data_IF_904964257096
#
_entry.id   IF_904964257096
#
_cell.length_a   1.000
_cell.length_b   1.000
_cell.length_c   1.000
_cell.angle_alpha   90.00
_cell.angle_beta   90.00
_cell.angle_gamma   90.00
#
_symmetry.space_group_name_H-M   'P 1'
#
loop_
_entity.id
_entity.type
_entity.pdbx_description
1 polymer ?
#
# COMPACT_ATOMS: atom_id res chain seq x y z
N UNK A 1 1.99 45.10 -0.76
CA UNK A 1 2.89 44.56 -0.02
C UNK A 1 2.41 43.70 1.49
N UNK A 2 1.97 43.15 1.59
CA UNK A 2 1.54 42.75 2.99
C UNK A 2 0.92 40.95 2.52
N UNK A 3 1.24 40.40 3.97
CA UNK A 3 0.61 38.77 4.17
C UNK A 3 1.70 37.65 3.92
N UNK A 4 2.88 38.23 3.60
CA UNK A 4 3.98 36.64 4.33
C UNK A 4 4.22 35.89 5.69
N UNK A 5 3.44 36.46 6.32
CA UNK A 5 3.56 36.28 7.93
C UNK A 5 2.89 35.23 8.21
N UNK A 6 1.72 35.14 7.47
CA UNK A 6 0.30 33.94 7.86
C UNK A 6 0.81 32.44 7.55
N UNK A 7 1.52 32.00 6.86
CA UNK A 7 1.91 30.61 6.18
C UNK A 7 2.80 30.32 6.79
N UNK A 8 3.93 30.61 7.48
CA UNK A 8 5.21 30.09 7.87
C UNK A 8 4.55 29.00 9.29
N UNK A 9 3.81 29.54 10.39
CA UNK A 9 3.34 28.85 11.33
C UNK A 9 2.13 27.58 10.83
N UNK A 10 1.38 27.80 9.49
CA UNK A 10 1.07 26.37 9.31
C UNK A 10 1.67 25.51 9.02
N UNK A 11 3.05 25.54 7.89
CA UNK A 11 3.60 24.99 8.13
C UNK A 11 4.76 23.85 9.15
N UNK A 12 5.00 25.03 9.84
CA UNK A 12 5.35 24.15 10.85
C UNK A 12 5.29 24.07 11.79
N UNK A 13 3.59 23.55 11.92
CA UNK A 13 2.68 22.81 12.22
C UNK A 13 2.25 21.54 12.03
N UNK A 14 2.31 21.61 10.92
CA UNK A 14 2.08 20.18 9.70
C UNK A 14 3.41 19.63 10.48
N UNK A 15 4.54 20.02 10.02
CA UNK A 15 5.68 18.96 9.99
C UNK A 15 6.00 18.64 11.24
N UNK A 16 5.25 19.40 12.45
CA UNK A 16 5.68 18.79 13.86
C UNK A 16 4.42 17.67 14.26
N UNK A 17 3.22 18.01 13.76
CA UNK A 17 2.52 16.98 13.64
C UNK A 17 2.34 16.04 12.96
N UNK A 18 3.47 15.71 11.60
CA UNK A 18 4.18 14.72 10.68
C UNK A 18 4.74 13.67 11.53
N UNK A 19 6.27 14.37 11.88
CA UNK A 19 6.92 13.79 12.53
C UNK A 19 6.41 13.35 13.80
N UNK A 20 5.65 13.73 14.47
CA UNK A 20 5.26 13.31 15.80
C UNK A 20 4.54 12.09 15.53
N UNK A 21 3.57 12.38 14.37
CA UNK A 21 2.79 11.17 13.47
C UNK A 21 3.33 9.80 13.49
N UNK A 22 4.64 9.93 12.51
CA UNK A 22 5.71 9.20 12.25
C UNK A 22 6.17 8.39 13.01
N UNK A 23 6.86 9.15 14.54
CA UNK A 23 6.96 8.68 15.65
C UNK A 23 6.01 7.81 16.45
N UNK A 24 4.88 8.31 16.27
CA UNK A 24 3.45 7.65 16.82
C UNK A 24 3.13 6.17 16.34
N UNK A 25 3.65 6.28 14.92
CA UNK A 25 3.31 5.14 13.97
C UNK A 25 4.13 3.67 14.28
N UNK A 26 5.43 4.25 14.28
CA UNK A 26 6.33 3.61 14.28
C UNK A 26 6.63 2.77 15.53
N UNK A 27 6.06 3.47 16.83
CA UNK A 27 6.01 2.88 17.92
C UNK A 27 5.03 2.11 18.09
N UNK A 28 4.15 2.44 17.93
CA UNK A 28 2.52 1.10 17.52
C UNK A 28 2.90 0.32 16.54
N UNK A 29 3.64 0.19 15.70
CA UNK A 29 4.09 -1.19 15.10
C UNK A 29 5.08 -1.61 15.03
N UNK A 30 5.86 -1.00 16.14
CA UNK A 30 6.74 -1.85 16.64
C UNK A 30 6.11 -2.50 17.82
N UNK A 31 5.34 -2.01 19.10
CA UNK A 31 4.61 -2.87 19.80
C UNK A 31 3.86 -3.96 19.45
N UNK A 32 3.39 -3.62 18.19
CA UNK A 32 2.36 -4.75 17.27
C UNK A 32 3.22 -5.97 17.12
N UNK A 33 4.65 -5.55 16.28
CA UNK A 33 4.95 -7.05 15.97
C UNK A 33 5.97 -7.16 16.98
N UNK A 34 5.95 -6.61 18.08
CA UNK A 34 7.10 -7.38 19.36
C UNK A 34 6.11 -8.34 20.00
N UNK A 35 4.80 -7.66 20.17
CA UNK A 35 3.73 -8.72 20.83
C UNK A 35 3.35 -9.74 20.57
N UNK A 36 2.97 -9.71 18.99
CA UNK A 36 2.72 -11.33 18.26
C UNK A 36 3.63 -11.83 18.21
N UNK A 37 4.95 -11.68 17.78
CA UNK A 37 6.50 -12.50 18.02
C UNK A 37 6.43 -12.81 19.06
N UNK A 38 6.37 -12.23 20.49
CA UNK A 38 6.53 -12.97 21.74
C UNK A 38 5.67 -14.11 22.33
N UNK A 39 3.68 -13.66 21.37
CA UNK A 39 2.99 -14.55 21.85
C UNK A 39 2.76 -16.02 21.26
N UNK A 40 3.09 -15.52 19.96
CA UNK A 40 2.90 -16.53 19.00
C UNK A 40 3.29 -16.84 17.87
N UNK A 41 4.73 -16.16 18.09
CA UNK A 41 6.19 -16.36 17.00
C UNK A 41 6.18 -15.78 15.98
N UNK A 42 7.49 -15.79 15.59
CA UNK A 42 7.55 -15.26 14.36
C UNK A 42 7.25 -15.70 12.92
N UNK A 43 6.70 -16.93 12.90
CA UNK A 43 6.21 -17.12 11.48
C UNK A 43 4.79 -16.65 11.72
N UNK A 44 4.51 -17.16 12.70
CA UNK A 44 2.79 -16.44 13.17
C UNK A 44 2.49 -14.89 12.70
N UNK A 45 3.32 -13.80 13.25
CA UNK A 45 3.47 -12.92 12.44
C UNK A 45 3.58 -12.85 11.24
N UNK A 46 4.51 -12.91 10.44
CA UNK A 46 5.05 -13.28 9.22
C UNK A 46 3.70 -13.57 8.11
N UNK A 47 3.29 -14.49 8.48
CA UNK A 47 2.64 -15.27 7.82
C UNK A 47 0.91 -14.79 8.01
N UNK A 48 0.58 -15.28 9.50
CA UNK A 48 -1.29 -15.00 9.81
C UNK A 48 -1.77 -13.12 10.04
N UNK A 49 -0.24 -12.86 10.96
CA UNK A 49 -0.82 -10.95 10.90
C UNK A 49 -0.49 -10.20 9.75
N UNK A 50 0.34 -10.17 9.02
CA UNK A 50 0.67 -9.91 8.04
C UNK A 50 -0.63 -9.72 6.83
N UNK A 51 -0.61 -11.28 6.64
CA UNK A 51 -2.22 -11.86 5.97
C UNK A 51 -3.05 -10.73 6.32
N UNK A 52 -3.54 -10.92 7.32
CA UNK A 52 -4.82 -9.91 8.30
C UNK A 52 -4.90 -9.00 8.02
N UNK A 53 -3.74 -8.24 7.45
CA UNK A 53 -3.54 -6.73 7.82
C UNK A 53 -3.68 -6.39 6.38
N UNK A 54 -2.85 -7.27 5.58
CA UNK A 54 -3.20 -6.98 3.57
C UNK A 54 -4.91 -7.07 3.32
N UNK A 55 -5.09 -8.09 3.97
CA UNK A 55 -6.38 -8.33 3.75
C UNK A 55 -7.54 -7.11 3.96
N UNK A 56 -7.39 -6.22 5.15
CA UNK A 56 -7.75 -5.04 5.21
C UNK A 56 -7.45 -4.10 4.52
N UNK A 57 -6.31 -3.84 3.92
CA UNK A 57 -6.08 -3.07 3.00
C UNK A 57 -6.67 -1.86 2.11
N UNK A 58 -7.43 -3.17 1.32
CA UNK A 58 -8.12 -2.44 0.11
C UNK A 58 -9.43 -2.10 0.62
N UNK A 59 -10.33 -2.42 1.66
CA UNK A 59 -11.10 -1.33 2.43
C UNK A 59 -10.69 -0.05 3.05
N UNK A 60 -9.43 -0.33 3.95
CA UNK A 60 -9.04 0.79 4.02
C UNK A 60 -8.78 1.77 3.16
N UNK A 61 -7.89 1.38 1.95
CA UNK A 61 -7.82 2.56 0.61
C UNK A 61 -9.24 2.75 0.56
N UNK A 62 -10.43 2.41 0.36
CA UNK A 62 -11.96 2.44 -0.27
C UNK A 62 -12.38 3.44 0.92
N UNK A 63 -12.68 3.36 2.17
CA UNK A 63 -12.97 4.38 3.51
C UNK A 63 -11.84 5.36 3.13
N UNK A 64 -10.40 5.42 3.22
CA UNK A 64 -10.14 6.89 3.35
C UNK A 64 -10.37 7.50 2.09
N UNK A 65 -10.60 7.18 1.03
CA UNK A 65 -10.10 7.86 -0.17
C UNK A 65 -11.79 7.76 -1.47
N UNK A 66 -12.46 6.83 -1.33
CA UNK A 66 -13.66 6.84 -1.83
C UNK A 66 -14.64 7.42 -0.91
N UNK A 67 -14.83 7.30 0.32
CA UNK A 67 -15.56 7.52 1.33
C UNK A 67 -15.15 8.71 2.89
N UNK A 68 -13.92 8.74 2.44
CA UNK A 68 -13.42 10.06 3.17
C UNK A 68 -13.29 9.94 4.67
N UNK A 69 -13.42 8.67 5.16
CA UNK A 69 -13.58 7.90 6.44
C UNK A 69 -15.37 8.37 7.29
N UNK A 70 -15.94 8.55 6.36
CA UNK A 70 -17.25 9.61 6.77
C UNK A 70 -18.83 8.53 6.39
N UNK A 71 -18.56 7.61 6.01
CA UNK A 71 -19.44 6.48 5.67
C UNK A 71 -19.17 5.04 6.52
N UNK A 72 -19.93 4.15 7.33
CA UNK A 72 -21.75 4.83 7.36
C UNK A 72 -21.71 6.08 8.19
N UNK A 73 -22.81 7.03 8.01
CA UNK A 73 -22.67 8.62 7.87
C UNK A 73 -22.96 8.87 9.72
N UNK A 74 -23.51 7.74 10.90
CA UNK A 74 -23.42 7.76 12.21
C UNK A 74 -21.73 7.90 12.77
N UNK A 75 -21.08 7.08 11.99
CA UNK A 75 -19.17 7.75 11.93
C UNK A 75 -18.66 9.08 12.21
N UNK A 76 -19.61 10.42 11.25
CA UNK A 76 -19.23 11.19 11.06
C UNK A 76 -19.37 12.23 11.97
N UNK A 77 -20.20 11.92 13.09
CA UNK A 77 -20.96 12.32 14.24
C UNK A 77 -20.03 12.40 15.17
N UNK A 78 -19.31 11.12 15.28
CA UNK A 78 -18.22 10.61 16.36
C UNK A 78 -17.03 11.74 16.78
N UNK A 79 -16.79 11.95 18.36
CA UNK A 79 -15.77 12.73 18.21
C UNK A 79 -14.87 11.58 18.59
N UNK A 80 -13.26 11.92 18.24
CA UNK A 80 -12.18 10.89 18.94
C UNK A 80 -12.37 10.72 20.57
N UNK A 81 -12.10 9.74 20.27
CA UNK A 81 -11.06 8.58 19.87
C UNK A 81 -11.99 7.72 19.37
N UNK A 82 -13.35 7.76 19.42
CA UNK A 82 -14.45 7.02 19.31
C UNK A 82 -14.74 6.75 18.16
N UNK A 83 -14.44 8.10 17.18
CA UNK A 83 -14.43 8.03 15.54
C UNK A 83 -13.38 6.71 15.45
N UNK A 84 -11.64 6.87 15.85
CA UNK A 84 -11.03 6.32 14.85
C UNK A 84 -11.28 4.74 15.66
N UNK A 85 -11.79 4.94 17.03
CA UNK A 85 -12.10 3.44 17.46
C UNK A 85 -13.02 2.53 16.48
N UNK A 86 -13.89 3.23 16.01
CA UNK A 86 -15.31 2.54 15.11
C UNK A 86 -14.61 2.55 13.60
N UNK A 87 -13.67 3.21 13.34
CA UNK A 87 -12.85 3.12 11.70
C UNK A 87 -12.10 1.63 11.94
N UNK A 88 -11.33 1.85 12.74
CA UNK A 88 -10.62 0.51 13.24
C UNK A 88 -11.37 -0.78 13.32
N UNK A 89 -12.39 -0.74 13.94
CA UNK A 89 -13.25 -1.53 13.96
C UNK A 89 -14.13 -2.54 12.80
N UNK A 90 -14.45 -1.27 12.07
CA UNK A 90 -14.80 -1.39 10.28
C UNK A 90 -13.44 -2.30 9.76
N UNK A 91 -12.70 -1.78 9.62
CA UNK A 91 -11.28 -2.55 9.08
C UNK A 91 -11.11 -4.00 9.33
N UNK A 92 -11.67 -4.04 10.95
CA UNK A 92 -11.20 -5.59 11.52
C UNK A 92 -12.49 -6.26 10.47
N UNK A 93 -13.60 -5.82 10.84
CA UNK A 93 -14.68 -6.63 10.20
C UNK A 93 -14.31 -6.91 8.80
N UNK A 94 -13.94 -5.99 7.69
CA UNK A 94 -13.60 -6.37 6.64
C UNK A 94 -12.23 -7.47 6.79
N UNK A 95 -11.36 -7.71 7.43
CA UNK A 95 -10.22 -8.28 7.53
C UNK A 95 -10.51 -9.37 7.75
N UNK A 96 -11.94 -9.89 9.15
CA UNK A 96 -12.50 -11.13 9.08
C UNK A 96 -13.44 -11.47 7.84
N UNK A 97 -13.95 -11.20 7.46
CA UNK A 97 -14.60 -11.65 6.04
C UNK A 97 -13.64 -11.77 5.08
N UNK A 98 -12.61 -11.05 4.60
CA UNK A 98 -11.89 -11.09 3.43
C UNK A 98 -10.96 -12.15 3.77
N UNK A 99 -10.27 -12.58 4.53
CA UNK A 99 -8.84 -13.28 4.90
C UNK A 99 -9.73 -15.02 4.93
N UNK A 100 -11.00 -15.49 5.44
CA UNK A 100 -11.37 -16.41 5.23
C UNK A 100 -11.43 -16.63 3.86
N UNK A 101 -12.41 -15.53 3.20
CA UNK A 101 -13.09 -16.18 1.72
C UNK A 101 -11.93 -16.38 0.89
N UNK A 102 -10.78 -15.31 1.27
CA UNK A 102 -8.95 -16.04 0.28
C UNK A 102 -8.87 -17.00 0.82
N UNK A 103 -9.03 -17.29 1.49
CA UNK A 103 -7.64 -18.46 2.69
C UNK A 103 -8.59 -19.74 1.81
N UNK A 104 -9.79 -19.95 2.02
CA UNK A 104 -10.36 -21.11 1.33
C UNK A 104 -10.84 -20.65 -0.01
N UNK A 105 -10.82 -19.80 -0.58
CA UNK A 105 -11.15 -19.74 -2.53
C UNK A 105 -9.68 -19.49 -2.83
N UNK A 106 -8.88 -18.89 -2.85
CA UNK A 106 -7.55 -18.87 -3.51
C UNK A 106 -6.29 -19.43 -2.81
N UNK A 107 -6.14 -19.79 -1.23
CA UNK A 107 -5.55 -20.57 -0.68
C UNK A 107 -5.91 -22.12 -0.28
N UNK A 108 -6.91 -22.48 -0.68
CA UNK A 108 -7.43 -23.74 -0.28
C UNK A 108 -7.07 -24.35 1.09
N UNK A 109 -7.34 -23.58 1.93
CA UNK A 109 -6.68 -23.91 2.96
C UNK A 109 -5.70 -24.11 3.84
N UNK A 110 -4.83 -23.10 2.81
CA UNK A 110 -3.01 -23.24 3.08
C UNK A 110 -2.75 -21.38 3.03
N UNK A 111 -2.02 -21.05 4.25
CA UNK A 111 -1.40 -19.97 3.45
C UNK A 111 -0.32 -20.05 2.64
N UNK A 112 -0.31 -19.68 1.41
CA UNK A 112 0.88 -20.21 0.06
C UNK A 112 1.51 -18.96 0.09
N UNK A 113 2.62 -19.05 -0.48
CA UNK A 113 3.45 -17.82 -1.42
C UNK A 113 2.08 -17.30 -2.23
N UNK A 114 1.78 -18.20 -3.26
CA UNK A 114 0.36 -18.05 -4.22
C UNK A 114 -0.71 -17.14 -3.59
N UNK A 115 -1.52 -17.48 -2.52
CA UNK A 115 -2.17 -16.68 -1.73
C UNK A 115 -1.89 -15.04 -0.99
N UNK A 116 -0.52 -14.98 -0.99
CA UNK A 116 0.04 -13.44 -0.46
C UNK A 116 0.26 -12.89 -1.32
N UNK A 117 0.90 -13.50 -2.50
CA UNK A 117 0.82 -13.04 -3.99
C UNK A 117 -0.74 -12.19 -4.44
N UNK A 118 -1.25 -13.04 -4.41
CA UNK A 118 -2.80 -12.48 -4.60
C UNK A 118 -3.26 -11.50 -3.83
N UNK A 119 -3.18 -11.43 -2.74
CA UNK A 119 -3.52 -10.51 -1.69
C UNK A 119 -2.75 -9.20 -2.09
N UNK A 120 -1.50 -9.20 -2.21
CA UNK A 120 -0.90 -7.73 -2.34
C UNK A 120 -1.29 -7.50 -4.32
N UNK A 121 -1.24 -8.36 -4.78
CA UNK A 121 -1.93 -7.74 -6.13
C UNK A 121 -3.25 -7.08 -5.78
N UNK A 122 -4.26 -7.75 -5.18
CA UNK A 122 -5.61 -7.15 -4.72
C UNK A 122 -5.30 -5.47 -4.40
N UNK A 123 -4.29 -5.31 -3.44
CA UNK A 123 -4.18 -3.84 -3.36
C UNK A 123 -3.51 -2.84 -3.97
N UNK A 124 -2.75 -4.01 -5.34
CA UNK A 124 -2.02 -2.78 -6.17
C UNK A 124 -3.44 -3.03 -7.33
N UNK A 125 -4.45 -3.36 -7.46
CA UNK A 125 -5.56 -3.60 -8.35
C UNK A 125 -6.44 -2.35 -8.01
N UNK A 126 -6.31 -2.28 -6.51
CA UNK A 126 -7.81 -1.02 -5.73
C UNK A 126 -6.78 0.25 -6.31
N UNK A 127 -5.88 0.21 -5.72
CA UNK A 127 -4.83 1.64 -5.90
C UNK A 127 -4.91 1.93 -7.29
N UNK A 128 -5.17 1.05 -8.34
CA UNK A 128 -5.09 1.75 -9.88
C UNK A 128 -6.77 2.13 -9.93
N UNK A 129 -7.59 1.02 -9.23
CA UNK A 129 -8.92 1.74 -9.68
C UNK A 129 -9.70 2.55 -9.05
N UNK A 130 -9.47 3.17 -8.22
CA UNK A 130 -9.58 4.17 -6.84
C UNK A 130 -8.77 5.15 -6.94
N UNK A 131 -7.43 5.04 -7.55
CA UNK A 131 -6.73 6.50 -7.99
C UNK A 131 -6.59 7.30 -9.04
N UNK A 132 -6.35 6.07 -10.34
CA UNK A 132 -5.67 6.42 -11.40
C UNK A 132 -7.05 6.24 -12.09
N UNK A 133 -8.25 5.24 -11.79
CA UNK A 133 -9.61 5.07 -12.54
C UNK A 133 -10.46 6.13 -11.95
N UNK A 134 -10.58 6.54 -10.69
CA UNK A 134 -11.18 7.19 -9.85
C UNK A 134 -12.58 6.48 -9.84
N UNK A 135 -12.90 4.95 -9.44
CA UNK A 135 -13.47 4.23 -8.91
C UNK A 135 -14.43 3.77 -10.60
N UNK A 136 -13.98 4.27 -12.02
CA UNK A 136 -14.96 3.28 -13.30
C UNK A 136 -14.32 2.52 -13.34
N UNK A 137 -14.85 1.53 -14.14
CA UNK A 137 -16.37 2.06 -14.78
C UNK A 137 -17.55 1.58 -13.50
N UNK A 138 -17.04 1.34 -12.47
CA UNK A 138 -18.39 1.10 -10.93
C UNK A 138 -19.35 2.75 -10.74
N UNK A 139 -18.03 3.98 -11.06
CA UNK A 139 -19.23 4.87 -10.40
C UNK A 139 -20.08 5.22 -11.72
N UNK A 140 -19.93 4.77 -12.54
CA UNK A 140 -21.02 5.18 -13.98
C UNK A 140 -22.06 4.52 -13.35
N UNK A 141 -22.70 3.57 -12.44
CA UNK A 141 -23.67 2.77 -12.09
C UNK A 141 -23.87 2.78 -10.49
N UNK A 142 -23.44 3.86 -9.97
CA UNK A 142 -23.60 3.47 -8.29
C UNK A 142 -24.24 5.22 -8.09
N UNK A 143 -25.23 5.19 -7.66
CA UNK A 143 -26.01 6.40 -7.00
C UNK A 143 -25.92 7.35 -5.73
N UNK A 144 -24.73 6.14 -4.99
CA UNK A 144 -24.85 6.50 -3.40
C UNK A 144 -23.52 6.49 -3.27
N UNK A 145 -22.71 7.22 -2.33
CA UNK A 145 -21.51 6.97 -2.01
C UNK A 145 -20.92 5.70 -1.57
N UNK A 146 -21.49 5.21 -0.46
CA UNK A 146 -21.85 3.35 0.06
C UNK A 146 -21.98 2.85 -1.16
N UNK A 147 -22.59 2.95 -1.85
CA UNK A 147 -22.52 1.54 -2.40
C UNK A 147 -21.48 1.33 -3.55
N UNK A 148 -21.23 2.68 -4.03
CA UNK A 148 -20.14 2.68 -5.01
C UNK A 148 -18.84 2.16 -4.47
N UNK A 149 -18.27 2.87 -2.63
CA UNK A 149 -17.12 1.97 -2.55
C UNK A 149 -17.06 0.48 -2.61
N UNK A 150 -18.67 -0.24 -1.89
CA UNK A 150 -18.60 -1.50 -2.00
C UNK A 150 -18.34 -2.23 -3.09
N UNK A 151 -19.18 -1.63 -3.99
CA UNK A 151 -19.13 -2.75 -5.29
C UNK A 151 -17.79 -2.19 -5.77
N UNK A 152 -16.94 -1.06 -6.46
CA UNK A 152 -15.82 -0.86 -6.29
C UNK A 152 -14.52 -1.88 -5.96
N UNK A 153 -15.15 -2.38 -4.21
CA UNK A 153 -14.18 -3.61 -4.17
C UNK A 153 -14.00 -4.62 -4.75
N UNK A 154 -15.17 -4.67 -5.00
CA UNK A 154 -16.13 -6.23 -5.65
C UNK A 154 -15.25 -6.25 -6.66
N UNK A 155 -15.75 -4.81 -7.84
CA UNK A 155 -15.10 -5.07 -8.86
C UNK A 155 -13.24 -5.05 -8.65
N UNK A 156 -12.78 -4.47 -8.03
CA UNK A 156 -11.26 -4.86 -7.29
C UNK A 156 -11.06 -6.07 -7.69
N UNK A 157 -11.70 -7.29 -6.58
CA UNK A 157 -11.19 -8.67 -6.20
C UNK A 157 -11.38 -9.65 -7.69
N UNK A 158 -12.40 -9.03 -8.27
CA UNK A 158 -12.92 -9.85 -9.91
C UNK A 158 -11.48 -9.51 -10.72
N UNK A 159 -12.02 -7.72 -11.07
CA UNK A 159 -10.46 -7.63 -11.58
C UNK A 159 -9.35 -8.66 -11.35
N UNK A 160 -8.72 -8.37 -9.94
CA UNK A 160 -7.68 -8.97 -9.85
C UNK A 160 -7.61 -10.52 -9.91
N UNK A 161 -8.36 -11.75 -10.06
CA UNK A 161 -8.56 -12.33 -10.02
C UNK A 161 -8.46 -12.92 -11.82
N UNK A 162 -8.84 -12.03 -12.64
CA UNK A 162 -8.71 -11.96 -14.14
C UNK A 162 -7.37 -11.52 -14.48
N UNK A 163 -6.33 -10.61 -14.26
CA UNK A 163 -5.35 -10.39 -14.19
C UNK A 163 -4.37 -11.36 -13.25
N UNK A 164 -4.73 -11.85 -12.15
CA UNK A 164 -3.91 -12.59 -11.63
C UNK A 164 -3.79 -13.98 -12.52
N UNK A 165 -5.01 -14.64 -12.79
CA UNK A 165 -4.94 -15.55 -13.89
C UNK A 165 -4.62 -15.37 -15.31
N UNK A 166 -4.11 -14.29 -15.92
CA UNK A 166 -3.78 -14.04 -17.05
C UNK A 166 -2.30 -14.07 -16.69
N UNK A 167 -1.83 -13.23 -16.18
CA UNK A 167 0.04 -12.96 -15.81
C UNK A 167 0.60 -14.02 -15.01
N UNK A 168 0.37 -14.67 -13.78
CA UNK A 168 0.96 -14.62 -12.98
C UNK A 168 0.96 -16.85 -13.22
N UNK A 169 2.25 -16.94 -13.66
CA UNK A 169 2.68 -18.28 -13.75
C UNK A 169 3.48 -18.72 -12.27
N UNK A 170 3.10 -19.96 -11.94
CA UNK A 170 3.65 -20.75 -10.72
C UNK A 170 4.60 -21.79 -10.80
N UNK A 171 4.97 -22.17 -12.24
CA UNK A 171 5.50 -23.58 -12.20
C UNK A 171 7.09 -23.63 -11.56
N UNK A 172 7.42 -22.89 -11.25
CA UNK A 172 8.68 -23.16 -10.62
C UNK A 172 8.42 -23.18 -8.94
N UNK A 173 7.02 -23.93 -8.19
CA UNK A 173 6.86 -24.28 -7.30
C UNK A 173 6.17 -25.59 -7.70
N UNK A 174 6.53 -26.33 -8.79
CA UNK A 174 6.25 -27.86 -8.82
C UNK A 174 6.94 -28.66 -8.10
N UNK A 175 6.33 -29.78 -7.49
CA UNK A 175 7.10 -30.65 -6.45
C UNK A 175 6.78 -30.35 -5.08
N UNK A 176 6.49 -28.82 -4.85
CA UNK A 176 6.19 -28.37 -3.65
C UNK A 176 4.80 -29.38 -2.84
N UNK A 177 5.22 -29.27 -1.25
CA UNK A 177 3.88 -29.93 -1.13
C UNK A 177 2.36 -28.70 -1.01
N UNK A 178 2.65 -27.86 -1.25
CA UNK A 178 1.54 -26.79 -1.14
C UNK A 178 1.26 -26.52 -2.56
N UNK A 179 1.30 -27.13 -3.69
CA UNK A 179 2.07 -26.58 -5.28
C UNK A 179 0.87 -27.68 -5.58
N UNK A 180 -0.21 -27.46 -6.22
CA UNK A 180 -1.61 -28.04 -6.73
C UNK A 180 -1.58 -27.14 -8.59
N UNK A 181 -1.29 -28.08 -9.62
CA UNK A 181 -1.61 -27.55 -10.62
C UNK A 181 -3.07 -26.91 -11.01
N UNK A 182 -3.90 -27.98 -10.12
CA UNK A 182 -5.21 -27.05 -10.22
C UNK A 182 -5.68 -25.77 -10.51
N UNK A 183 -4.94 -25.06 -9.61
CA UNK A 183 -5.39 -23.92 -9.22
C UNK A 183 -3.97 -23.09 -8.76
N UNK A 184 -3.01 -23.61 -9.59
CA UNK A 184 -1.85 -22.18 -9.52
C UNK A 184 -2.71 -22.34 -10.73
N UNK A 185 -2.39 -20.90 -11.47
CA UNK A 185 -2.45 -20.76 -12.74
C UNK A 185 -1.17 -20.20 -13.49
N UNK A 186 -1.58 -20.59 -15.08
CA UNK A 186 -0.18 -20.81 -15.91
C UNK A 186 -0.21 -19.68 -16.73
N UNK A 187 0.00 -17.94 -15.94
CA UNK A 187 -0.05 -17.30 -16.63
C UNK A 187 1.51 -16.91 -17.67
N UNK A 188 1.22 -15.55 -17.95
CA UNK A 188 2.33 -14.94 -19.09
C UNK A 188 3.75 -15.09 -18.89
N UNK A 189 3.86 -14.97 -17.12
CA UNK A 189 5.15 -14.25 -16.67
C UNK A 189 5.56 -15.25 -14.84
N UNK A 190 6.52 -15.77 -15.00
CA UNK A 190 6.76 -16.18 -14.02
C UNK A 190 6.20 -15.28 -12.55
N UNK A 191 5.67 -16.09 -11.38
CA UNK A 191 4.87 -15.18 -10.49
C UNK A 191 5.53 -14.21 -9.51
N UNK A 192 6.98 -14.20 -9.20
CA UNK A 192 7.87 -13.24 -8.53
C UNK A 192 7.88 -12.35 -9.56
N UNK A 193 8.38 -12.53 -11.09
CA UNK A 193 8.56 -11.14 -11.63
C UNK A 193 7.37 -10.78 -11.94
N UNK A 194 6.12 -11.39 -11.68
CA UNK A 194 4.88 -10.60 -12.07
C UNK A 194 4.68 -9.63 -10.67
N UNK A 195 4.30 -9.97 -9.87
CA UNK A 195 4.53 -9.42 -8.48
C UNK A 195 4.90 -8.09 -8.52
N UNK A 196 6.48 -8.73 -8.87
CA UNK A 196 7.72 -7.30 -8.07
C UNK A 196 7.47 -6.34 -9.09
N UNK A 197 7.17 -6.19 -10.18
CA UNK A 197 6.35 -5.81 -11.38
C UNK A 197 5.17 -5.37 -11.00
N UNK A 198 4.11 -5.76 -10.49
CA UNK A 198 3.14 -5.19 -10.33
C UNK A 198 3.19 -3.89 -9.16
N UNK A 199 3.77 -4.51 -7.49
CA UNK A 199 4.57 -4.03 -6.62
C UNK A 199 5.36 -2.60 -7.24
N UNK A 200 6.01 -2.73 -8.44
CA UNK A 200 6.75 -1.82 -9.04
C UNK A 200 5.47 -0.76 -9.61
N UNK A 201 4.54 -1.15 -10.56
CA UNK A 201 3.71 -0.23 -10.88
C UNK A 201 2.59 0.87 -10.03
N UNK A 202 2.88 -0.10 -8.56
CA UNK A 202 2.05 0.75 -7.84
C UNK A 202 2.86 1.73 -6.56
N UNK A 203 4.16 1.77 -7.03
CA UNK A 203 5.18 2.72 -6.94
C UNK A 203 4.92 3.56 -7.76
N UNK A 204 5.25 3.51 -8.82
CA UNK A 204 5.35 4.63 -9.68
C UNK A 204 3.62 5.32 -9.88
N UNK A 205 2.49 4.30 -9.46
CA UNK A 205 1.28 5.20 -9.41
C UNK A 205 1.95 6.29 -8.01
N UNK A 206 1.89 5.84 -7.23
CA UNK A 206 2.13 6.48 -5.66
C UNK A 206 2.63 7.76 -5.88
N UNK A 207 4.29 7.92 -6.47
CA UNK A 207 4.68 8.96 -7.27
C UNK A 207 4.42 9.95 -7.62
N UNK A 208 3.36 9.00 -9.35
CA UNK A 208 2.39 10.24 -10.21
C UNK A 208 1.79 10.73 -9.15
N UNK A 209 0.78 10.41 -8.02
CA UNK A 209 -0.19 11.24 -7.20
C UNK A 209 0.93 12.40 -6.30
N UNK A 210 2.24 12.04 -6.10
CA UNK A 210 2.70 13.61 -5.70
C UNK A 210 2.74 14.55 -6.57
N UNK A 211 3.25 14.41 -7.97
CA UNK A 211 2.95 14.85 -9.41
C UNK A 211 1.64 15.35 -9.39
N UNK A 212 0.59 15.06 -8.72
CA UNK A 212 -0.63 15.62 -9.09
C UNK A 212 -1.27 14.75 -10.33
N UNK A 213 -0.73 13.47 -10.86
CA UNK A 213 -0.90 13.07 -12.07
C UNK A 213 -0.06 13.85 -13.13
N UNK A 214 0.70 14.83 -13.15
CA UNK A 214 1.26 15.41 -13.81
C UNK A 214 2.79 14.79 -14.57
N UNK A 215 2.74 14.73 -15.72
CA UNK A 215 2.13 15.76 -16.85
C UNK A 215 1.16 14.94 -17.40
N UNK A 216 0.33 13.63 -17.29
CA UNK A 216 -0.58 13.07 -17.50
C UNK A 216 -1.81 13.95 -17.96
N UNK A 217 -2.56 14.78 -16.76
CA UNK A 217 -3.04 15.50 -16.33
C UNK A 217 -3.43 16.85 -17.31
N UNK A 218 -2.09 17.20 -17.95
CA UNK A 218 -1.76 18.45 -19.19
C UNK A 218 -2.04 17.60 -20.73
N UNK A 219 -1.43 15.93 -20.59
CA UNK A 219 -1.58 15.78 -21.68
C UNK A 219 -2.95 15.81 -22.49
N UNK A 220 -4.22 15.00 -21.47
CA UNK A 220 -5.56 14.99 -21.62
C UNK A 220 -6.79 16.17 -21.23
N UNK A 221 -5.84 17.45 -21.05
CA UNK A 221 -6.34 18.48 -20.36
C UNK A 221 -7.96 18.04 -20.07
N UNK A 222 -8.54 18.03 -18.64
CA UNK A 222 -9.85 17.72 -18.24
C UNK A 222 -10.22 16.40 -18.81
N UNK A 223 -9.64 15.57 -19.52
CA UNK A 223 -10.27 14.32 -19.88
C UNK A 223 -11.41 13.44 -18.82
N UNK A 224 -12.70 13.34 -19.03
CA UNK A 224 -13.09 12.55 -17.92
C UNK A 224 -12.82 11.22 -18.42
N UNK A 225 -12.93 10.21 -17.25
CA UNK A 225 -13.05 8.59 -17.00
C UNK A 225 -13.82 8.26 -18.76
N UNK A 226 -13.21 7.39 -19.35
CA UNK A 226 -12.52 6.35 -18.87
C UNK A 226 -10.85 7.10 -19.21
N UNK A 227 -11.12 7.98 -20.02
CA UNK A 227 -9.64 8.21 -20.98
C UNK A 227 -8.20 8.59 -20.01
N UNK A 228 -8.62 9.78 -19.03
CA UNK A 228 -7.67 9.64 -18.03
C UNK A 228 -6.96 8.97 -17.11
N UNK A 229 -7.86 7.98 -16.52
CA UNK A 229 -7.41 6.46 -16.45
C UNK A 229 -6.71 5.67 -17.52
N UNK A 230 -6.84 5.55 -18.44
CA UNK A 230 -6.16 5.02 -19.61
C UNK A 230 -4.87 4.94 -19.58
N UNK A 231 -4.48 6.57 -19.96
CA UNK A 231 -3.42 7.25 -20.23
C UNK A 231 -2.75 7.53 -19.05
N UNK A 232 -3.23 7.57 -17.77
CA UNK A 232 -2.42 7.36 -16.28
C UNK A 232 -2.12 6.01 -16.27
N UNK A 233 -2.90 4.50 -16.35
CA UNK A 233 -2.46 3.31 -16.62
C UNK A 233 -0.93 3.41 -17.63
N UNK A 234 -0.73 3.78 -18.87
CA UNK A 234 -0.27 2.98 -19.54
C UNK A 234 1.00 3.92 -19.70
N UNK A 235 1.15 5.37 -18.59
CA UNK A 235 2.04 5.95 -18.47
C UNK A 235 2.71 5.44 -17.27
N UNK A 236 2.09 4.87 -16.24
CA UNK A 236 2.49 4.00 -15.28
C UNK A 236 3.23 2.98 -15.50
N UNK A 237 2.76 2.17 -16.37
CA UNK A 237 3.46 0.77 -17.02
C UNK A 237 3.92 0.61 -17.77
N UNK A 238 4.59 1.84 -18.64
CA UNK A 238 5.58 2.05 -19.42
C UNK A 238 6.89 2.59 -18.87
N UNK A 239 6.90 3.73 -17.49
CA UNK A 239 7.55 3.97 -16.33
C UNK A 239 8.35 2.35 -15.87
N UNK A 240 7.34 2.09 -15.20
CA UNK A 240 7.41 1.34 -13.94
C UNK A 240 8.42 -0.07 -14.66
N UNK A 241 7.80 -0.35 -16.26
CA UNK A 241 9.05 -1.22 -17.45
C UNK A 241 10.15 -0.56 -17.39
N UNK A 242 10.06 0.67 -17.36
CA UNK A 242 11.78 1.34 -18.06
C UNK A 242 12.61 1.09 -16.40
N UNK A 243 11.78 1.33 -15.22
CA UNK A 243 12.67 1.24 -14.18
C UNK A 243 12.54 -0.21 -13.61
N UNK A 244 12.21 -1.19 -13.49
CA UNK A 244 12.06 -2.48 -13.79
C UNK A 244 13.24 -3.88 -14.22
N UNK A 245 13.06 -2.69 -15.72
CA UNK A 245 14.11 -3.49 -16.92
C UNK A 245 15.36 -3.04 -16.29
N UNK A 246 15.71 -1.72 -15.57
CA UNK A 246 16.95 -1.23 -15.17
C UNK A 246 17.65 -2.20 -14.11
N UNK A 247 16.95 -2.04 -13.22
CA UNK A 247 17.47 -2.51 -11.96
C UNK A 247 17.62 -3.79 -12.11
N UNK A 248 16.52 -4.75 -12.33
CA UNK A 248 16.78 -6.26 -12.75
C UNK A 248 17.22 -6.81 -13.61
N UNK A 249 16.84 -6.56 -14.97
CA UNK A 249 17.14 -7.48 -16.32
C UNK A 249 18.91 -6.08 -16.72
N UNK A 250 19.14 -4.93 -16.47
CA UNK A 250 20.30 -4.30 -16.96
C UNK A 250 21.36 -4.61 -15.95
N UNK A 251 21.03 -3.87 -14.37
CA UNK A 251 22.04 -4.09 -13.41
C UNK A 251 21.88 -5.28 -12.90
N UNK A 252 21.46 -6.31 -12.80
CA UNK A 252 20.99 -8.02 -12.41
C UNK A 252 20.80 -8.70 -11.34
N UNK A 253 19.72 -7.00 -10.36
CA UNK A 253 19.09 -6.87 -9.05
C UNK A 253 18.32 -8.64 -9.03
N UNK A 254 18.34 -8.65 -8.03
CA UNK A 254 16.80 -10.10 -7.77
C UNK A 254 15.83 -9.12 -7.61
N UNK A 255 14.70 -10.17 -7.99
CA UNK A 255 13.64 -9.25 -7.82
C UNK A 255 12.93 -9.21 -6.84
N UNK A 256 13.30 -9.97 -5.63
CA UNK A 256 12.29 -9.37 -4.48
C UNK A 256 13.64 -8.85 -3.62
N UNK A 257 14.85 -8.96 -3.90
CA UNK A 257 15.55 -7.66 -3.41
C UNK A 257 15.14 -6.58 -3.69
N UNK A 258 15.28 -6.46 -4.99
CA UNK A 258 14.78 -4.78 -5.84
C UNK A 258 13.33 -4.64 -5.50
N UNK A 259 11.97 -5.45 -5.58
CA UNK A 259 10.70 -5.46 -4.71
C UNK A 259 10.87 -4.61 -3.69
N UNK A 260 12.01 -4.98 -2.58
CA UNK A 260 11.72 -4.61 -1.06
C UNK A 260 12.52 -3.29 -0.94
N UNK A 261 13.61 -2.88 -1.50
CA UNK A 261 14.41 -2.08 -1.49
C UNK A 261 13.96 -0.65 -2.52
N UNK A 262 13.37 -0.95 -3.46
CA UNK A 262 12.97 0.03 -4.35
C UNK A 262 11.19 0.51 -3.85
N UNK A 263 10.32 -0.52 -4.88
CA UNK A 263 9.26 -0.29 -4.96
C UNK A 263 8.21 -0.32 -3.54
N UNK A 264 8.70 -0.91 -2.54
CA UNK A 264 8.25 -1.20 -1.22
C UNK A 264 8.55 -0.26 -0.52
N UNK A 265 9.70 0.44 -0.62
CA UNK A 265 10.16 1.27 0.29
C UNK A 265 9.83 2.49 -0.39
N UNK A 266 9.31 3.18 -1.37
CA UNK A 266 9.20 3.99 -2.22
C UNK A 266 7.19 4.21 -1.92
N UNK A 267 6.71 3.19 -1.72
CA UNK A 267 5.39 3.23 -1.29
C UNK A 267 5.49 3.63 -0.21
N UNK A 268 5.85 3.21 0.87
CA UNK A 268 6.08 3.97 2.11
C UNK A 268 6.64 5.11 2.07
N UNK A 269 7.90 5.76 1.70
CA UNK A 269 8.03 6.72 2.22
C UNK A 269 7.08 7.80 1.10
N UNK A 270 6.07 7.90 0.10
CA UNK A 270 5.28 8.36 -0.28
C UNK A 270 3.92 9.00 0.93
N UNK A 271 3.57 7.73 1.75
CA UNK A 271 2.62 7.58 2.70
C UNK A 271 3.23 8.67 3.60
N UNK A 272 4.42 8.72 4.43
CA UNK A 272 5.42 9.31 5.37
C UNK A 272 4.99 11.15 4.64
N UNK A 273 5.69 11.25 2.99
CA UNK A 273 5.44 12.47 2.73
C UNK A 273 4.02 13.03 2.59
N UNK A 274 3.30 11.98 2.15
CA UNK A 274 2.24 12.61 1.76
C UNK A 274 0.96 12.41 3.08
N UNK A 275 0.81 11.32 3.90
CA UNK A 275 -0.16 11.12 4.77
C UNK A 275 -0.18 11.76 5.84
N UNK A 276 1.21 11.00 6.36
CA UNK A 276 1.93 12.28 7.79
C UNK A 276 1.63 13.68 7.46
N UNK A 277 2.43 14.12 6.40
CA UNK A 277 2.42 15.48 6.24
C UNK A 277 0.81 16.15 5.85
N UNK A 278 0.23 15.74 6.14
CA UNK A 278 -1.45 15.81 6.16
C UNK A 278 -2.18 16.19 4.30
N UNK A 279 -1.24 15.88 3.43
CA UNK A 279 -0.83 16.18 2.24
C UNK A 279 -0.76 17.32 1.52
N UNK A 280 -0.38 18.68 3.02
CA UNK A 280 -0.27 19.91 3.12
C UNK A 280 1.49 20.45 2.51
N UNK A 281 2.41 19.22 2.52
CA UNK A 281 3.86 19.53 2.85
C UNK A 281 4.02 20.15 1.24
N UNK A 282 4.55 21.01 1.13
CA UNK A 282 4.90 22.48 -0.06
C UNK A 282 3.60 23.09 -0.79
N UNK A 283 2.39 22.77 -0.43
CA UNK A 283 1.24 23.12 -1.21
C UNK A 283 1.46 25.08 -1.60
N UNK A 284 2.22 25.87 -1.07
CA UNK A 284 2.25 26.73 -1.95
C UNK A 284 3.24 26.55 -3.21
N UNK A 285 3.76 25.20 -3.46
CA UNK A 285 4.68 25.55 -4.43
C UNK A 285 3.82 24.98 -5.56
N UNK A 286 4.23 25.51 -6.74
CA UNK A 286 3.41 24.69 -7.72
C UNK A 286 4.05 23.16 -8.72
N UNK A 287 3.46 22.56 -9.61
CA UNK A 287 3.34 22.23 -10.33
C UNK A 287 4.22 22.04 -11.43
N UNK A 288 5.58 20.97 -12.08
CA UNK A 288 6.50 20.12 -11.33
C UNK A 288 7.02 20.15 -10.03
N UNK A 289 7.39 21.16 -9.82
CA UNK A 289 8.49 21.58 -8.60
C UNK A 289 7.97 21.24 -7.39
N UNK A 290 6.75 21.09 -7.06
CA UNK A 290 5.93 20.69 -5.68
C UNK A 290 6.06 19.09 -5.85
N UNK A 291 5.87 18.32 -6.67
CA UNK A 291 5.77 16.87 -7.12
C UNK A 291 7.54 16.45 -7.23
N UNK A 292 8.16 16.88 -7.78
CA UNK A 292 9.78 16.54 -8.01
C UNK A 292 10.67 16.70 -6.28
N UNK A 293 10.30 17.47 -5.80
CA UNK A 293 10.89 18.10 -4.06
C UNK A 293 10.25 17.00 -3.26
N UNK A 294 8.89 16.83 -3.36
CA UNK A 294 8.28 15.32 -2.28
C UNK A 294 9.07 14.39 -3.07
N UNK A 295 9.02 14.34 -4.72
CA UNK A 295 9.53 12.41 -4.60
C UNK A 295 11.20 12.38 -3.95
N UNK A 296 11.63 13.47 -4.44
CA UNK A 296 13.06 13.69 -3.59
C UNK A 296 12.93 13.29 -2.14
N UNK A 297 12.24 14.23 -1.88
CA UNK A 297 11.90 13.69 -0.33
C UNK A 297 11.73 12.17 0.51
N UNK A 298 11.01 11.54 -0.30
CA UNK A 298 9.96 10.46 -0.27
C UNK A 298 11.60 9.36 -0.37
N UNK A 299 12.34 9.66 -1.99
CA UNK A 299 13.46 8.39 -1.79
C UNK A 299 14.51 8.82 -0.58
N UNK A 300 14.13 9.75 0.19
CA UNK A 300 15.25 10.35 1.21
C UNK A 300 14.93 9.16 2.46
N UNK A 301 13.24 9.53 2.62
CA UNK A 301 12.39 9.01 3.52
C UNK A 301 12.31 6.99 3.36
N UNK A 302 12.45 7.05 1.98
CA UNK A 302 12.63 5.45 1.67
C UNK A 302 13.83 5.02 2.04
N UNK A 303 14.56 5.48 1.65
CA UNK A 303 16.31 5.08 2.58
C UNK A 303 16.48 4.57 3.70
N UNK A 304 16.06 6.30 4.39
CA UNK A 304 15.97 5.96 5.83
C UNK A 304 14.72 4.44 6.15
N UNK A 305 13.88 4.80 5.98
CA UNK A 305 12.97 3.39 6.08
C UNK A 305 13.32 1.88 6.57
N UNK A 306 14.33 2.20 4.90
CA UNK A 306 14.84 0.83 4.67
C UNK A 306 15.50 -0.11 5.35
N UNK A 307 16.75 1.23 6.36
CA UNK A 307 17.58 1.20 6.81
C UNK A 307 17.17 0.94 8.28
N UNK A 308 16.43 1.67 8.38
CA UNK A 308 15.58 1.06 10.19
C UNK A 308 15.18 0.16 10.14
N UNK A 309 14.44 -0.77 9.04
CA UNK A 309 13.66 -1.83 9.41
C UNK A 309 14.76 -2.52 9.57
N UNK A 310 15.63 -2.56 8.81
CA UNK A 310 17.17 -3.58 8.47
C UNK A 310 17.54 -3.80 9.98
N UNK A 311 17.70 -2.80 10.70
CA UNK A 311 18.12 -2.70 12.09
C UNK A 311 17.55 -3.31 13.35
N UNK A 312 16.01 -3.01 12.97
CA UNK A 312 15.46 -3.33 13.35
C UNK A 312 14.76 -4.82 13.86
N UNK A 313 15.13 -5.74 12.44
CA UNK A 313 14.56 -7.30 12.10
C UNK A 313 15.54 -7.98 13.05
N UNK A 314 16.72 -8.26 13.48
CA UNK A 314 17.13 -8.78 14.94
C UNK A 314 16.76 -8.87 16.07
N UNK A 315 16.33 -7.36 16.30
CA UNK A 315 15.63 -7.53 17.69
C UNK A 315 14.18 -7.94 17.60
N UNK A 316 13.46 -7.75 16.47
CA UNK A 316 12.26 -7.56 16.99
C UNK A 316 11.68 -9.37 16.63
N UNK A 317 12.58 -9.97 15.21
CA UNK A 317 12.37 -11.28 14.58
C UNK A 317 13.20 -11.97 15.99
N UNK A 318 13.53 -12.11 16.66
CA UNK A 318 14.51 -12.45 17.87
C UNK A 318 15.99 -13.52 17.24
N UNK A 319 16.36 -13.44 15.54
CA UNK A 319 17.04 -13.93 14.67
C UNK A 319 17.51 -13.42 13.73
N UNK A 320 19.15 -12.99 13.40
CA UNK A 320 19.10 -12.79 12.27
C UNK A 320 18.58 -13.73 11.06
N UNK A 321 17.47 -12.65 10.11
CA UNK A 321 16.94 -13.58 9.12
C UNK A 321 18.02 -12.99 7.86
N UNK A 322 18.40 -14.43 6.79
CA UNK A 322 19.37 -13.84 5.38
C UNK A 322 18.65 -13.61 4.52
N UNK A 323 19.42 -12.82 3.92
CA UNK A 323 18.38 -12.46 2.46
C UNK A 323 18.89 -13.35 1.83
N UNK A 324 17.84 -13.08 0.06
CA UNK A 324 18.59 -13.46 -0.94
C UNK A 324 17.75 -15.04 -1.33
N UNK A 325 17.70 -15.70 -2.04
CA UNK A 325 17.07 -17.34 -2.87
C UNK A 325 17.28 -18.34 -2.25
N UNK A 326 19.05 -18.38 -1.63
CA UNK A 326 18.99 -19.62 -0.68
C UNK A 326 19.05 -19.23 0.75
N UNK A 327 18.20 -18.03 1.02
CA UNK A 327 17.81 -18.12 2.26
C UNK A 327 16.26 -18.26 2.55
N UNK A 328 15.46 -18.22 1.00
CA UNK A 328 14.19 -18.42 1.03
C UNK A 328 13.79 -17.09 1.43
N UNK A 329 14.31 -16.14 1.29
CA UNK A 329 14.35 -14.30 1.21
C UNK A 329 13.78 -14.01 2.73
N UNK A 330 14.19 -14.66 3.58
CA UNK A 330 13.51 -14.30 4.70
C UNK A 330 13.72 -13.00 5.55
N UNK A 331 14.98 -11.89 5.14
CA UNK A 331 15.09 -10.74 4.83
C UNK A 331 13.86 -9.94 4.50
N UNK A 332 13.74 -10.28 3.13
CA UNK A 332 12.79 -9.55 2.07
C UNK A 332 11.76 -9.66 2.53
N UNK A 333 10.96 -10.79 2.89
CA UNK A 333 9.78 -11.16 3.10
C UNK A 333 9.20 -10.76 4.37
N UNK A 334 10.09 -10.64 5.68
CA UNK A 334 9.79 -9.93 6.82
C UNK A 334 9.86 -8.18 6.64
N UNK A 335 10.51 -7.36 5.96
CA UNK A 335 10.60 -6.47 5.38
C UNK A 335 9.60 -5.92 4.92
N UNK A 336 8.74 -6.33 4.00
CA UNK A 336 8.02 -6.39 3.01
C UNK A 336 6.44 -6.50 3.96
N UNK A 337 6.54 -7.69 4.95
CA UNK A 337 5.32 -7.99 5.93
C UNK A 337 5.26 -6.31 7.36
N UNK A 338 6.47 -5.99 7.03
CA UNK A 338 6.50 -5.13 8.72
C UNK A 338 5.98 -3.83 8.19
N UNK A 339 7.01 -3.27 6.87
CA UNK A 339 6.13 -1.79 6.04
C UNK A 339 4.85 -2.18 5.59
N UNK A 340 4.69 -2.82 4.22
CA UNK A 340 3.55 -2.71 3.56
C UNK A 340 2.21 -3.65 4.93
N UNK A 341 2.30 -4.58 5.59
CA UNK A 341 1.64 -5.33 5.67
C UNK A 341 0.79 -5.02 7.29
N UNK A 342 1.74 -4.77 8.37
CA UNK A 342 1.89 -3.95 9.26
C UNK A 342 1.69 -2.05 9.63
N UNK A 343 2.87 -1.94 8.93
CA UNK A 343 3.16 -0.35 9.65
C UNK A 343 2.03 0.12 8.27
N UNK A 344 1.93 0.27 6.80
CA UNK A 344 0.80 0.86 6.54
C UNK A 344 -0.90 1.07 6.66
N UNK A 345 -0.87 -0.45 6.82
CA UNK A 345 -2.32 -0.13 8.04
C UNK A 345 -2.68 0.93 9.06
N UNK A 346 -1.66 0.50 10.49
CA UNK A 346 -1.36 1.18 11.00
C UNK A 346 -0.89 2.64 10.48
N UNK A 347 -0.30 3.25 9.69
CA UNK A 347 -0.48 4.27 9.29
C UNK A 347 -1.88 5.41 8.94
N UNK A 348 -3.06 4.52 8.22
CA UNK A 348 -4.08 4.56 7.60
C UNK A 348 -4.84 4.90 9.25
N UNK A 349 -4.57 4.04 10.27
CA UNK A 349 -5.29 3.88 11.64
C UNK A 349 -5.37 5.52 12.35
N UNK A 350 -3.56 5.98 12.54
CA UNK A 350 -3.29 7.07 12.94
C UNK A 350 -3.82 8.37 12.43
N UNK A 351 -3.80 8.37 11.10
CA UNK A 351 -3.64 9.16 10.23
C UNK A 351 -5.10 9.41 9.25
N UNK A 352 -6.07 8.55 9.37
CA UNK A 352 -7.31 8.50 8.74
C UNK A 352 -8.00 8.21 9.73
N UNK A 353 -7.91 7.29 10.47
CA UNK A 353 -9.28 6.92 11.57
C UNK A 353 -9.17 7.77 12.70
N UNK A 354 -8.18 8.02 13.30
CA UNK A 354 -7.51 8.99 14.30
C UNK A 354 -7.64 10.58 14.26
N UNK A 355 -7.15 10.78 12.83
CA UNK A 355 -7.02 12.15 12.66
C UNK A 355 -5.94 12.52 13.24
N UNK A 356 -4.86 12.05 13.45
CA UNK A 356 -3.55 12.22 14.48
C UNK A 356 -4.21 12.42 15.91
N UNK A 357 -5.31 11.60 16.53
CA UNK A 357 -5.39 11.82 18.02
C UNK A 357 -4.48 10.85 18.33
N UNK A 358 -3.92 11.10 19.58
CA UNK A 358 -3.92 12.28 20.55
C UNK A 358 -2.63 13.26 20.27
N UNK A 359 -2.09 13.37 19.22
CA UNK A 359 -1.19 14.23 18.79
C UNK A 359 -1.67 15.63 18.10
N UNK A 360 -2.46 15.65 17.50
CA UNK A 360 -3.47 16.82 17.17
C UNK A 360 -4.79 16.08 17.97
N UNK A 361 -5.38 17.75 18.75
CA UNK A 361 -6.53 17.84 19.31
C UNK A 361 -7.06 18.67 18.29
N UNK A 362 -8.72 18.37 17.77
CA UNK A 362 -9.65 18.89 16.97
C UNK A 362 -10.16 19.64 18.26
#
# INVERSE_FOLDING_TARGET
MGSATHNAGSQRDIVVVGLTGIAWVLLVTALVIFAFNQWWGHDHFVHWVSYAFMCATPFQIMQAVVWHNSIPARLSGLSQPLKGLAIVGCFILASIIVMPLLYFTVGQGALTPILLHFVIQSVVVTLFVILALGCWPVSRFCRTPGICGLATLAFCYLLNLVIFCIFYDYAMFEGLPFYAHVFAPSGLFNGITALTFAVTCAAMLMLATMLDFWPMSKWVDNAKQPLMGIVTILAILAVALMVYGTFVHWLGMDPMAFMVKGPVCIIFGTFLVQNMMQFQLLASVPQPQKGLLKILLCGLCAALMYQLYLWALPVMAGTALPAGPSAGYGQEIWIASAMLGVTFPIINFVSGGFEFWPVKRN
#
